data_IF_062646676767
#
_entry.id   IF_062646676767
#
_cell.length_a   1.000
_cell.length_b   1.000
_cell.length_c   1.000
_cell.angle_alpha   90.00
_cell.angle_beta   90.00
_cell.angle_gamma   90.00
#
_symmetry.space_group_name_H-M   'P 1'
#
loop_
_entity.id
_entity.type
_entity.pdbx_description
1 polymer ?
#
# COMPACT_ATOMS: atom_id res chain seq x y z
N UNK A 1 -42.07 10.96 19.82
CA UNK A 1 -41.37 11.12 18.68
C UNK A 1 -39.98 11.24 18.67
N UNK A 2 -39.03 10.36 18.88
CA UNK A 2 -37.39 10.39 19.02
C UNK A 2 -37.21 9.74 17.78
N UNK A 3 -36.50 10.77 16.64
CA UNK A 3 -35.85 9.80 15.53
C UNK A 3 -34.13 9.87 15.76
N UNK A 4 -34.07 8.50 15.75
CA UNK A 4 -33.00 7.85 16.21
C UNK A 4 -32.49 7.94 14.15
N UNK A 5 -31.93 9.11 14.19
CA UNK A 5 -30.17 9.18 13.33
C UNK A 5 -29.50 8.04 13.57
N UNK A 6 -29.27 7.19 12.81
CA UNK A 6 -28.21 6.11 12.15
C UNK A 6 -26.91 6.43 11.83
N UNK A 7 -26.08 6.84 12.56
CA UNK A 7 -25.02 6.77 11.90
C UNK A 7 -24.51 5.53 10.98
N UNK A 8 -25.05 5.78 9.88
CA UNK A 8 -24.10 4.87 8.40
C UNK A 8 -22.82 4.86 8.83
N UNK A 9 -22.03 3.69 9.33
CA UNK A 9 -20.38 3.37 9.21
C UNK A 9 -19.86 2.65 7.44
N UNK A 10 -19.67 3.89 6.73
CA UNK A 10 -19.59 3.54 5.65
C UNK A 10 -18.06 2.80 5.64
N UNK A 11 -18.33 1.14 5.78
CA UNK A 11 -17.77 0.09 4.99
C UNK A 11 -16.40 0.22 5.18
N UNK A 12 -15.54 -0.22 5.73
CA UNK A 12 -14.41 -1.13 4.96
C UNK A 12 -14.42 -1.52 3.51
N UNK A 13 -14.03 -1.24 2.75
CA UNK A 13 -14.37 -1.48 1.38
C UNK A 13 -14.90 -3.20 1.19
N UNK A 14 -16.07 -3.54 1.47
CA UNK A 14 -16.49 -5.07 1.22
C UNK A 14 -15.32 -5.28 -0.12
N UNK A 15 -14.60 -6.19 0.15
CA UNK A 15 -14.16 -7.07 -1.07
C UNK A 15 -15.21 -8.09 -1.00
N UNK A 16 -15.60 -8.40 -1.83
CA UNK A 16 -16.34 -9.54 -1.83
C UNK A 16 -15.85 -10.59 -1.38
N UNK A 17 -16.44 -11.50 -0.35
CA UNK A 17 -16.01 -12.68 0.34
C UNK A 17 -16.08 -13.63 -0.51
N UNK A 18 -16.44 -13.98 -1.67
CA UNK A 18 -16.09 -14.98 -2.55
C UNK A 18 -15.39 -15.27 -3.46
N UNK A 19 -14.62 -14.32 -3.51
CA UNK A 19 -12.91 -14.67 -4.37
C UNK A 19 -12.26 -15.60 -2.96
N UNK A 20 -12.52 -17.01 -3.10
CA UNK A 20 -11.45 -18.04 -2.91
C UNK A 20 -11.02 -18.19 -3.97
N UNK A 21 -9.67 -18.22 -3.51
CA UNK A 21 -8.23 -18.57 -4.29
C UNK A 21 -7.94 -19.95 -3.94
N UNK A 22 -8.07 -20.81 -4.97
CA UNK A 22 -7.39 -22.07 -5.06
C UNK A 22 -5.74 -22.44 -5.36
N UNK A 23 -5.38 -21.21 -5.57
CA UNK A 23 -4.18 -21.46 -6.31
C UNK A 23 -3.36 -21.69 -4.85
N UNK A 24 -2.41 -22.74 -5.25
CA UNK A 24 -1.13 -22.83 -4.38
C UNK A 24 -0.39 -21.99 -4.28
N UNK A 25 0.07 -21.04 -5.66
CA UNK A 25 1.06 -19.93 -5.74
C UNK A 25 0.34 -18.76 -5.46
N UNK A 26 1.23 -17.44 -4.59
CA UNK A 26 0.96 -16.22 -4.40
C UNK A 26 1.99 -15.62 -4.88
N UNK A 27 1.36 -15.06 -5.57
CA UNK A 27 2.54 -13.94 -6.29
C UNK A 27 2.89 -12.62 -5.43
N UNK A 28 4.11 -12.12 -4.53
CA UNK A 28 3.74 -10.60 -4.01
C UNK A 28 4.98 -10.35 -3.90
N UNK A 29 4.89 -8.93 -3.76
CA UNK A 29 6.27 -8.14 -3.79
C UNK A 29 6.21 -6.96 -2.44
N UNK A 30 7.06 -6.64 -1.78
CA UNK A 30 7.01 -5.67 -0.38
C UNK A 30 7.72 -4.05 -1.31
N UNK A 31 6.61 -3.35 -1.02
CA UNK A 31 8.00 -1.59 -1.41
C UNK A 31 7.23 -0.43 -0.71
N UNK A 32 7.97 0.54 -0.78
CA UNK A 32 7.58 1.56 -0.07
C UNK A 32 6.44 2.33 -1.19
N UNK A 33 6.94 2.31 -2.66
CA UNK A 33 6.00 3.00 -3.50
C UNK A 33 6.11 4.76 -3.44
N UNK A 34 7.01 5.32 -2.96
CA UNK A 34 6.82 6.53 -2.41
C UNK A 34 7.45 7.89 -3.28
N UNK A 35 6.94 8.71 -4.18
CA UNK A 35 5.84 7.46 -4.81
C UNK A 35 5.88 6.67 -5.77
N UNK A 36 4.52 6.28 -6.09
CA UNK A 36 4.50 5.12 -7.15
C UNK A 36 5.33 5.58 -8.24
N UNK A 37 6.16 4.87 -9.13
CA UNK A 37 7.32 5.52 -10.29
C UNK A 37 7.03 4.10 -11.55
N UNK A 38 7.66 4.61 -12.72
CA UNK A 38 7.23 3.63 -14.03
C UNK A 38 8.21 2.33 -13.51
N UNK A 39 9.40 3.06 -12.79
CA UNK A 39 10.11 1.51 -12.25
C UNK A 39 9.68 0.55 -11.29
N UNK A 40 8.24 0.86 -10.34
CA UNK A 40 7.40 0.54 -9.66
C UNK A 40 6.49 -0.53 -10.38
N UNK A 41 6.35 0.24 -11.94
CA UNK A 41 5.58 -0.67 -12.66
C UNK A 41 6.18 -1.94 -13.50
N UNK A 42 7.36 -1.43 -13.40
CA UNK A 42 7.89 -2.83 -13.86
C UNK A 42 7.87 -4.07 -13.27
N UNK A 43 8.39 -3.44 -12.12
CA UNK A 43 7.98 -4.51 -10.78
C UNK A 43 6.84 -5.46 -10.92
N UNK A 44 5.45 -4.45 -11.44
CA UNK A 44 3.78 -4.94 -11.01
C UNK A 44 4.00 -5.64 -12.54
N UNK A 45 4.50 -5.11 -13.71
CA UNK A 45 4.28 -5.85 -14.99
C UNK A 45 4.83 -7.48 -14.96
N UNK A 46 5.90 -7.64 -14.29
CA UNK A 46 6.40 -8.90 -13.94
C UNK A 46 5.89 -9.82 -13.38
N UNK A 47 5.28 -9.47 -12.21
CA UNK A 47 3.77 -9.83 -11.49
C UNK A 47 2.83 -10.40 -12.19
N UNK A 48 2.20 -9.19 -12.81
CA UNK A 48 0.66 -9.77 -13.42
C UNK A 48 1.44 -11.03 -14.93
N UNK A 49 2.53 -10.53 -15.53
CA UNK A 49 2.86 -11.87 -16.80
C UNK A 49 3.09 -13.00 -16.03
N UNK A 50 3.86 -13.05 -14.93
CA UNK A 50 4.02 -14.35 -14.32
C UNK A 50 2.53 -14.97 -13.83
N UNK A 51 2.16 -14.11 -13.09
CA UNK A 51 0.43 -14.56 -13.04
C UNK A 51 -0.35 -15.00 -13.88
N UNK A 52 -0.34 -14.32 -15.03
CA UNK A 52 -1.69 -14.79 -16.46
C UNK A 52 -0.57 -15.88 -16.99
N UNK A 53 1.01 -15.94 -16.56
CA UNK A 53 1.43 -17.28 -17.44
C UNK A 53 1.28 -18.72 -16.60
N UNK A 54 0.66 -18.11 -15.38
CA UNK A 54 0.55 -19.44 -14.69
C UNK A 54 -1.03 -20.10 -13.96
N UNK A 55 -1.87 -19.20 -14.75
CA UNK A 55 -3.23 -19.24 -14.99
C UNK A 55 -3.93 -18.67 -13.15
N UNK A 56 -2.47 -17.68 -12.63
CA UNK A 56 -2.93 -17.34 -11.53
C UNK A 56 -4.01 -16.05 -11.67
N UNK A 57 -5.20 -15.74 -10.62
CA UNK A 57 -5.94 -14.83 -10.82
C UNK A 57 -5.88 -13.67 -9.60
N UNK A 58 -4.64 -13.83 -8.94
CA UNK A 58 -4.07 -12.55 -8.01
C UNK A 58 -2.87 -12.07 -7.94
N UNK A 59 -2.28 -10.95 -7.84
CA UNK A 59 -1.34 -10.36 -6.86
C UNK A 59 -1.51 -9.91 -5.92
N UNK A 60 -0.29 -9.97 -5.16
CA UNK A 60 -0.25 -8.57 -4.04
C UNK A 60 0.68 -8.19 -3.91
N UNK A 61 0.44 -6.88 -3.43
CA UNK A 61 1.41 -5.39 -3.49
C UNK A 61 1.52 -5.34 -1.71
N UNK A 62 2.90 -5.30 -0.91
CA UNK A 62 2.46 -4.98 0.46
C UNK A 62 3.14 -3.61 0.40
N UNK A 63 2.34 -2.75 0.97
CA UNK A 63 3.36 -1.73 1.15
C UNK A 63 3.49 -1.37 2.18
N UNK A 64 5.09 -0.61 2.48
CA UNK A 64 5.28 -0.03 3.42
C UNK A 64 4.61 0.88 4.38
N UNK A 65 4.37 1.07 6.13
CA UNK A 65 3.88 2.22 6.41
C UNK A 65 4.41 3.22 7.01
N UNK A 66 6.03 3.28 6.57
CA UNK A 66 6.56 4.29 7.27
C UNK A 66 6.37 6.13 6.91
N UNK A 67 6.36 6.82 7.30
CA UNK A 67 6.26 8.32 7.03
C UNK A 67 7.09 9.12 6.99
N UNK A 68 8.21 9.59 6.17
CA UNK A 68 8.90 10.78 6.25
C UNK A 68 9.16 11.40 5.45
N UNK A 69 9.64 12.74 5.86
CA UNK A 69 9.68 14.04 5.05
C UNK A 69 10.27 13.50 3.41
N UNK A 70 11.63 12.78 3.34
CA UNK A 70 12.44 12.31 2.87
C UNK A 70 12.81 11.76 1.65
N UNK A 71 11.92 10.18 2.28
CA UNK A 71 12.29 9.05 1.43
C UNK A 71 10.91 8.37 1.40
N UNK A 72 10.08 8.65 2.27
CA UNK A 72 8.10 8.18 2.44
C UNK A 72 7.50 9.10 2.74
N UNK A 73 7.33 10.30 1.70
CA UNK A 73 6.17 11.44 1.83
C UNK A 73 5.29 11.45 2.15
N UNK A 74 4.57 10.48 1.31
CA UNK A 74 2.87 9.97 1.36
C UNK A 74 2.82 8.75 2.62
N UNK A 75 1.44 8.70 2.93
CA UNK A 75 0.75 7.90 4.00
C UNK A 75 0.83 6.53 2.82
N UNK A 76 -0.12 4.96 3.19
CA UNK A 76 -0.09 4.40 2.57
C UNK A 76 -1.49 4.21 1.87
N UNK A 77 -2.21 4.87 2.52
CA UNK A 77 -3.84 5.46 1.63
C UNK A 77 -3.74 6.01 0.69
N UNK A 78 -3.20 7.46 0.47
CA UNK A 78 -2.66 8.26 0.13
C UNK A 78 -2.24 7.50 -1.54
N UNK A 79 -0.97 6.32 -1.32
CA UNK A 79 -0.28 5.81 -2.18
C UNK A 79 -1.28 4.55 -3.00
N UNK A 80 -2.24 4.30 -2.04
CA UNK A 80 -3.42 2.97 -2.66
C UNK A 80 -4.40 3.85 -3.47
N UNK A 81 -5.00 4.32 -2.90
CA UNK A 81 -6.72 5.33 -3.66
C UNK A 81 -6.53 6.27 -4.38
N UNK A 82 -5.54 6.64 -4.52
CA UNK A 82 -5.13 7.85 -5.12
C UNK A 82 -4.14 7.73 -6.94
N UNK A 83 -3.21 6.77 -6.31
CA UNK A 83 -2.43 6.61 -7.70
C UNK A 83 -2.46 4.97 -8.18
N UNK A 84 -2.30 4.15 -7.35
CA UNK A 84 -2.00 2.71 -7.63
C UNK A 84 -2.61 2.16 -8.19
N UNK A 85 -4.22 2.27 -7.74
CA UNK A 85 -5.30 1.44 -8.87
C UNK A 85 -5.59 1.83 -9.85
N UNK A 86 -5.63 3.20 -9.88
CA UNK A 86 -5.64 3.82 -11.21
C UNK A 86 -4.26 3.74 -12.11
N UNK A 87 -3.43 3.61 -11.42
CA UNK A 87 -2.57 3.13 -12.61
C UNK A 87 -2.40 2.04 -12.84
N UNK A 88 -2.13 1.18 -12.01
CA UNK A 88 -2.29 -0.38 -12.61
C UNK A 88 -3.18 -0.84 -13.08
N UNK A 89 -4.71 -0.06 -13.21
CA UNK A 89 -5.50 -0.56 -13.73
C UNK A 89 -5.38 -0.18 -15.28
N UNK A 90 -5.09 1.01 -15.93
CA UNK A 90 -4.57 1.99 -17.39
C UNK A 90 -3.46 0.49 -17.73
N UNK A 91 -2.40 0.33 -16.68
CA UNK A 91 -1.52 -0.41 -17.22
C UNK A 91 -1.44 -2.13 -17.50
N UNK A 92 -2.51 -2.38 -16.99
CA UNK A 92 -3.29 -3.79 -17.50
C UNK A 92 -3.64 -3.94 -18.75
N UNK A 93 -4.77 -2.80 -18.51
CA UNK A 93 -5.82 -2.40 -20.54
C UNK A 93 -4.05 -2.16 -21.33
N UNK A 94 -2.80 -2.09 -21.07
CA UNK A 94 -1.60 -1.35 -21.94
C UNK A 94 -1.18 -3.16 -22.00
N UNK A 95 -0.95 -3.71 -21.00
CA UNK A 95 -0.33 -5.33 -21.09
C UNK A 95 -0.99 -5.91 -21.56
N UNK A 96 -2.39 -6.23 -21.82
CA UNK A 96 -3.47 -6.55 -22.42
C UNK A 96 -3.55 -6.66 -23.96
N UNK A 97 -3.62 -5.22 -24.71
CA UNK A 97 -3.07 -5.25 -25.67
C UNK A 97 -1.36 -5.59 -26.64
N UNK A 98 -0.46 -5.55 -25.82
CA UNK A 98 1.14 -5.76 -26.09
C UNK A 98 1.39 -7.01 -25.65
N UNK A 99 0.27 -7.94 -25.31
CA UNK A 99 0.00 -9.61 -25.03
C UNK A 99 -0.93 -10.56 -25.26
N UNK A 100 -1.64 -10.31 -26.79
CA UNK A 100 -2.63 -10.87 -26.65
C UNK A 100 -2.93 -11.96 -26.79
N UNK A 101 -1.92 -12.84 -26.54
CA UNK A 101 -1.95 -14.13 -25.80
C UNK A 101 -2.48 -14.58 -24.66
N UNK A 102 -1.98 -13.48 -23.61
CA UNK A 102 -2.36 -13.43 -22.32
C UNK A 102 -3.64 -12.79 -21.95
N UNK A 103 -4.02 -11.61 -23.13
CA UNK A 103 -5.31 -10.92 -22.68
C UNK A 103 -5.89 -11.09 -21.58
N UNK A 104 -6.86 -12.46 -21.93
CA UNK A 104 -8.20 -12.80 -20.97
C UNK A 104 -7.07 -13.20 -19.32
N UNK A 105 -6.39 -13.42 -19.34
CA UNK A 105 -5.62 -13.92 -17.94
C UNK A 105 -5.16 -12.46 -17.56
N UNK A 106 -4.29 -11.80 -18.10
CA UNK A 106 -4.12 -10.19 -17.64
C UNK A 106 -5.20 -9.54 -17.30
N UNK A 107 -6.49 -9.12 -17.59
CA UNK A 107 -7.49 -8.79 -17.21
C UNK A 107 -8.01 -9.34 -16.24
N UNK A 108 -8.11 -10.68 -16.13
CA UNK A 108 -8.53 -11.01 -15.31
C UNK A 108 -8.08 -11.22 -13.36
N UNK A 109 -6.69 -10.82 -13.54
CA UNK A 109 -6.06 -10.77 -12.76
C UNK A 109 -6.26 -9.36 -11.64
N UNK A 110 -6.37 -9.69 -10.55
CA UNK A 110 -6.73 -9.16 -9.45
C UNK A 110 -5.46 -8.42 -8.43
N UNK A 111 -5.10 -6.99 -8.30
CA UNK A 111 -3.95 -6.29 -8.37
C UNK A 111 -4.44 -6.23 -6.38
N UNK A 112 -4.34 -6.89 -5.08
CA UNK A 112 -4.79 -6.80 -4.19
C UNK A 112 -3.22 -5.54 -3.81
N UNK A 113 -3.96 -4.76 -2.95
CA UNK A 113 -2.56 -3.78 -2.20
C UNK A 113 -3.03 -3.63 -0.80
N UNK A 114 -2.21 -4.38 -0.34
CA UNK A 114 -2.18 -4.20 1.38
C UNK A 114 -1.21 -3.38 2.18
N UNK A 115 -1.47 -2.32 2.98
CA UNK A 115 -0.86 -1.76 4.05
C UNK A 115 -0.09 -2.12 5.24
N UNK A 116 1.04 -1.90 5.89
CA UNK A 116 1.55 -2.95 6.71
C UNK A 116 0.85 -2.46 8.11
N UNK A 117 -0.02 -1.27 8.07
CA UNK A 117 -0.80 -0.86 9.06
C UNK A 117 -1.87 -0.77 9.03
N UNK A 118 -2.36 -1.42 7.72
CA UNK A 118 -4.08 -1.53 7.57
C UNK A 118 -4.38 -2.18 9.12
N UNK A 119 -5.67 -2.06 9.42
CA UNK A 119 -6.33 -2.32 10.76
C UNK A 119 -7.28 -4.01 10.19
N UNK A 120 -6.09 -4.81 10.82
CA UNK A 120 -6.32 -6.28 10.66
C UNK A 120 -7.63 -6.79 12.00
N UNK A 121 -8.70 -7.14 11.58
CA UNK A 121 -9.59 -7.44 12.76
C UNK A 121 -8.59 -8.57 13.52
N UNK A 122 -9.21 -8.41 14.54
CA UNK A 122 -8.43 -9.98 15.54
C UNK A 122 -8.85 -11.20 15.64
N UNK A 123 -9.33 -11.41 14.25
CA UNK A 123 -9.68 -12.88 13.65
C UNK A 123 -8.89 -13.44 12.95
N UNK A 124 -7.53 -12.59 12.71
CA UNK A 124 -6.71 -13.46 12.04
C UNK A 124 -5.85 -14.22 12.73
N UNK A 125 -5.99 -15.65 13.09
CA UNK A 125 -5.71 -16.19 14.40
C UNK A 125 -3.97 -16.28 14.45
N UNK A 126 -3.04 -15.66 13.54
CA UNK A 126 -1.68 -16.13 13.72
C UNK A 126 -0.96 -14.54 14.02
N UNK A 127 -1.59 -13.86 14.20
CA UNK A 127 -0.82 -11.99 14.31
C UNK A 127 -0.93 -12.35 16.25
N UNK A 128 0.10 -12.77 16.67
CA UNK A 128 0.63 -12.57 17.69
C UNK A 128 0.92 -10.98 18.03
N UNK A 129 1.48 -10.19 19.22
CA UNK A 129 1.57 -9.31 19.12
C UNK A 129 2.75 -8.88 19.01
N UNK A 130 4.31 -9.81 18.84
CA UNK A 130 5.29 -9.62 18.34
C UNK A 130 5.16 -10.06 17.00
N UNK A 131 4.42 -9.92 16.35
CA UNK A 131 4.36 -10.19 14.46
C UNK A 131 5.04 -9.15 14.09
N UNK A 132 6.46 -9.24 13.56
CA UNK A 132 6.83 -8.09 12.33
C UNK A 132 5.34 -7.41 11.60
N UNK A 133 5.35 -6.32 10.78
CA UNK A 133 4.38 -5.20 10.06
C UNK A 133 3.96 -6.50 8.62
N UNK A 134 5.50 -6.74 8.56
CA UNK A 134 5.44 -7.73 7.18
C UNK A 134 4.54 -8.85 7.58
N UNK A 135 5.23 -9.81 8.18
CA UNK A 135 4.64 -10.74 8.17
C UNK A 135 2.90 -10.94 8.71
N UNK A 136 2.45 -9.68 9.45
CA UNK A 136 1.00 -9.60 9.48
C UNK A 136 0.36 -9.50 8.30
N UNK A 137 0.99 -8.18 7.26
CA UNK A 137 0.34 -8.29 6.27
C UNK A 137 0.38 -9.88 4.90
N UNK A 138 1.19 -10.31 5.38
CA UNK A 138 1.06 -11.68 4.82
C UNK A 138 0.44 -13.04 5.23
N UNK A 139 0.60 -12.45 6.59
CA UNK A 139 -0.58 -13.33 7.02
C UNK A 139 -2.13 -12.67 7.04
N UNK A 140 -2.62 -11.86 7.13
CA UNK A 140 -3.52 -11.30 6.27
C UNK A 140 -4.13 -11.68 4.84
N UNK A 141 -3.07 -11.79 3.82
CA UNK A 141 -2.89 -12.25 2.67
C UNK A 141 -3.65 -13.81 2.60
N UNK A 142 -2.57 -13.87 3.26
CA UNK A 142 -3.03 -15.73 3.43
C UNK A 142 -3.72 -16.36 3.90
N UNK A 143 -4.74 -15.40 5.02
CA UNK A 143 -5.95 -15.88 5.65
C UNK A 143 -7.29 -14.96 4.91
N UNK A 144 -7.03 -14.18 4.32
CA UNK A 144 -8.35 -13.25 3.64
C UNK A 144 -8.52 -13.95 2.22
N UNK A 145 -7.49 -14.38 1.50
CA UNK A 145 -7.65 -15.07 -0.13
C UNK A 145 -7.39 -16.09 -0.60
N UNK A 146 -6.06 -16.63 0.61
CA UNK A 146 -5.89 -18.06 0.13
C UNK A 146 -6.11 -19.38 1.07
N UNK A 147 -6.89 -19.02 1.95
CA UNK A 147 -7.72 -20.13 2.84
C UNK A 147 -6.62 -20.63 3.93
N UNK A 148 -6.21 -20.24 4.20
CA UNK A 148 -4.57 -20.53 5.20
C UNK A 148 -5.22 -20.72 6.76
N UNK A 149 -4.95 -21.81 7.26
CA UNK A 149 -3.95 -23.08 6.70
C UNK A 149 -4.45 -23.73 5.78
N UNK A 150 -3.21 -23.92 4.48
CA UNK A 150 -3.58 -24.72 3.52
C UNK A 150 -2.56 -25.46 3.20
N UNK A 151 -2.29 -26.71 3.21
CA UNK A 151 -0.71 -27.33 2.56
C UNK A 151 -0.41 -26.99 1.39
N UNK A 152 1.10 -26.56 1.26
CA UNK A 152 1.31 -27.22 -0.18
C UNK A 152 1.54 -25.18 -0.61
N UNK A 153 0.57 -24.46 0.27
CA UNK A 153 1.00 -22.88 -0.34
C UNK A 153 2.62 -22.46 -0.32
N UNK A 154 2.88 -21.54 -1.52
CA UNK A 154 4.37 -20.92 -1.90
C UNK A 154 4.06 -19.99 -2.30
N UNK A 155 4.84 -18.87 -1.86
CA UNK A 155 5.19 -17.54 -1.84
C UNK A 155 6.39 -16.69 -3.04
N UNK A 156 5.75 -16.42 -4.36
CA UNK A 156 6.99 -15.92 -5.05
C UNK A 156 6.90 -14.23 -4.78
N UNK A 157 8.38 -14.42 -4.35
CA UNK A 157 8.27 -12.93 -3.46
C UNK A 157 9.48 -12.37 -4.64
N UNK A 158 8.77 -11.28 -5.57
CA UNK A 158 9.47 -10.53 -6.41
C UNK A 158 10.12 -9.19 -5.27
N UNK A 159 11.52 -8.62 -5.39
CA UNK A 159 12.36 -8.16 -4.73
C UNK A 159 13.04 -7.52 -5.79
N UNK A 160 13.83 -6.04 -5.61
CA UNK A 160 14.50 -5.34 -6.94
C UNK A 160 15.89 -5.94 -6.24
N UNK A 161 16.85 -6.20 -7.22
CA UNK A 161 18.45 -6.30 -6.78
C UNK A 161 18.62 -5.13 -5.89
N UNK A 162 18.75 -4.55 -5.75
CA UNK A 162 19.11 -3.65 -4.52
C UNK A 162 18.73 -3.87 -3.20
N UNK A 163 17.81 -5.16 -3.30
CA UNK A 163 17.72 -5.57 -2.13
C UNK A 163 18.10 -7.18 -1.48
N UNK A 164 18.97 -7.15 -0.29
CA UNK A 164 19.72 -8.30 0.22
C UNK A 164 18.21 -9.13 0.82
N UNK A 165 18.06 -10.13 0.61
CA UNK A 165 17.11 -10.57 0.95
C UNK A 165 17.28 -11.11 2.38
N UNK A 166 18.23 -11.50 2.68
CA UNK A 166 18.92 -12.37 3.95
C UNK A 166 19.11 -11.48 4.80
N UNK A 167 18.98 -10.26 4.50
CA UNK A 167 19.25 -9.23 5.99
C UNK A 167 17.33 -8.51 5.38
N UNK A 168 17.27 -8.13 4.64
CA UNK A 168 15.84 -7.57 4.80
C UNK A 168 14.47 -8.42 5.33
N UNK A 169 14.59 -9.57 4.53
CA UNK A 169 13.34 -10.32 4.72
C UNK A 169 13.83 -12.05 5.87
N UNK A 170 14.79 -12.20 5.72
CA UNK A 170 15.60 -13.86 6.32
C UNK A 170 15.32 -13.37 7.51
N UNK A 171 15.39 -12.49 8.24
CA UNK A 171 15.13 -12.51 10.27
C UNK A 171 13.51 -12.42 10.89
N UNK A 172 13.16 -11.87 9.34
CA UNK A 172 11.54 -11.88 9.64
C UNK A 172 11.17 -13.26 10.01
N UNK A 173 11.30 -13.89 8.48
CA UNK A 173 10.49 -15.05 7.95
C UNK A 173 11.22 -16.06 8.47
N UNK A 174 12.56 -16.19 8.69
CA UNK A 174 13.09 -17.48 9.76
C UNK A 174 12.39 -17.65 10.89
N UNK A 175 12.09 -16.72 11.98
CA UNK A 175 11.39 -16.73 13.19
C UNK A 175 10.15 -16.99 13.41
N UNK A 176 9.64 -17.50 12.10
CA UNK A 176 8.07 -17.92 12.19
C UNK A 176 8.58 -18.61 11.41
N UNK A 177 7.45 -20.02 11.48
CA UNK A 177 7.09 -21.51 10.63
C UNK A 177 6.20 -20.94 10.36
N UNK A 178 5.70 -20.37 8.86
CA UNK A 178 4.76 -20.12 7.97
C UNK A 178 5.27 -21.27 7.51
N UNK A 179 4.73 -22.45 7.11
CA UNK A 179 4.29 -23.53 6.42
C UNK A 179 4.47 -23.01 4.61
N UNK A 180 5.30 -22.17 4.01
CA UNK A 180 4.99 -22.07 3.20
C UNK A 180 6.22 -21.41 2.71
N UNK A 181 6.43 -22.13 1.03
CA UNK A 181 7.78 -21.94 0.22
C UNK A 181 8.03 -20.46 0.45
N UNK A 182 8.85 -20.04 0.14
CA UNK A 182 9.62 -18.70 -0.48
C UNK A 182 10.12 -18.69 -1.65
N UNK A 183 10.06 -18.43 -2.79
CA UNK A 183 10.88 -18.36 -3.86
C UNK A 183 11.37 -16.47 -4.13
N UNK A 184 12.39 -16.36 -4.00
CA UNK A 184 13.03 -14.95 -4.80
C UNK A 184 13.16 -15.03 -6.11
N UNK A 185 12.76 -13.84 -6.74
CA UNK A 185 12.56 -13.38 -7.89
C UNK A 185 13.32 -11.39 -8.05
N UNK A 186 14.57 -11.80 -8.34
CA UNK A 186 15.41 -10.78 -7.99
C UNK A 186 15.26 -9.97 -10.02
N UNK A 187 15.01 -8.48 -9.82
CA UNK A 187 14.89 -7.81 -11.45
C UNK A 187 15.94 -6.70 -10.84
N UNK A 188 16.51 -6.59 -12.17
CA UNK A 188 17.71 -5.85 -12.62
C UNK A 188 17.29 -4.37 -12.67
N UNK A 189 17.86 -3.36 -12.27
CA UNK A 189 17.81 -1.75 -12.21
C UNK A 189 18.62 -1.55 -13.04
N UNK A 190 19.13 -1.31 -13.79
CA UNK A 190 20.33 -0.80 -14.42
C UNK A 190 20.04 0.92 -14.62
N UNK A 191 21.70 1.76 -13.99
CA UNK A 191 21.77 2.71 -14.16
C UNK A 191 20.69 3.49 -13.02
N UNK A 192 20.39 2.62 -12.15
CA UNK A 192 19.29 3.19 -11.09
C UNK A 192 19.99 4.51 -10.30
N UNK A 193 21.48 4.05 -10.07
CA UNK A 193 23.06 4.74 -8.55
C UNK A 193 22.62 6.02 -9.29
N UNK A 194 23.08 6.19 -10.61
CA UNK A 194 23.61 7.16 -11.35
C UNK A 194 22.40 8.19 -11.80
N UNK A 195 20.99 8.34 -11.78
CA UNK A 195 19.77 8.85 -11.71
C UNK A 195 19.33 9.67 -10.43
N UNK A 196 19.58 8.43 -9.67
CA UNK A 196 19.21 8.41 -8.16
C UNK A 196 19.90 9.76 -7.24
N UNK A 197 21.25 9.92 -7.78
CA UNK A 197 22.27 10.88 -7.13
C UNK A 197 22.51 12.13 -8.16
N UNK A 198 21.74 12.41 -8.92
CA UNK A 198 21.51 13.43 -9.55
C UNK A 198 21.16 14.83 -9.19
N UNK A 199 21.73 15.96 -9.17
CA UNK A 199 22.17 17.20 -8.54
C UNK A 199 20.80 17.93 -9.38
N UNK A 200 20.20 19.08 -9.11
CA UNK A 200 19.31 20.07 -9.57
C UNK A 200 19.78 20.52 -11.23
N UNK A 201 20.88 20.83 -10.96
CA UNK A 201 21.77 20.97 -12.45
C UNK A 201 21.68 20.19 -13.40
N UNK A 202 22.31 18.74 -13.24
CA UNK A 202 22.10 18.05 -14.02
C UNK A 202 20.21 17.38 -14.29
N UNK A 203 19.67 17.70 -13.28
CA UNK A 203 18.46 16.97 -13.73
C UNK A 203 17.86 18.25 -14.37
N UNK A 204 17.80 19.57 -14.77
CA UNK A 204 17.24 20.66 -15.39
C UNK A 204 17.33 20.24 -17.03
N UNK A 205 18.92 19.83 -16.99
CA UNK A 205 19.33 19.55 -18.61
C UNK A 205 19.02 18.17 -19.05
N UNK A 206 18.98 17.53 -18.07
CA UNK A 206 18.53 15.92 -18.26
C UNK A 206 17.13 15.82 -19.61
N UNK A 207 17.18 14.92 -20.51
CA UNK A 207 16.24 14.92 -21.51
C UNK A 207 15.13 13.65 -20.87
N UNK A 208 14.29 13.65 -20.19
CA UNK A 208 13.94 12.93 -19.61
C UNK A 208 13.15 11.40 -20.47
N UNK A 209 12.99 11.88 -21.66
CA UNK A 209 12.51 10.49 -22.69
C UNK A 209 14.12 9.70 -23.08
N UNK A 210 14.76 9.89 -22.68
CA UNK A 210 15.96 9.37 -22.72
C UNK A 210 16.88 8.15 -21.26
N UNK A 211 15.96 8.53 -20.75
CA UNK A 211 15.73 7.70 -19.11
C UNK A 211 15.57 6.59 -19.00
N UNK A 212 15.63 5.37 -18.97
CA UNK A 212 15.64 3.87 -19.41
C UNK A 212 14.66 3.82 -17.90
N UNK A 213 13.65 3.44 -18.44
CA UNK A 213 12.33 2.68 -17.29
C UNK A 213 12.76 2.47 -15.66
N UNK A 214 13.30 1.49 -15.90
CA UNK A 214 14.29 0.58 -14.87
C UNK A 214 15.11 1.86 -13.88
N UNK A 215 15.54 2.93 -14.22
CA UNK A 215 15.82 3.79 -13.45
C UNK A 215 15.40 5.20 -12.70
N UNK A 216 13.76 4.72 -13.43
CA UNK A 216 13.09 5.38 -13.11
C UNK A 216 12.44 5.52 -11.58
N UNK A 217 13.17 5.55 -10.72
CA UNK A 217 12.95 5.02 -9.08
C UNK A 217 12.44 6.29 -8.05
N UNK A 218 12.11 5.88 -7.30
CA UNK A 218 11.42 6.79 -6.12
C UNK A 218 12.22 8.09 -5.89
N UNK A 219 13.63 8.23 -5.41
CA UNK A 219 14.63 8.70 -5.33
C UNK A 219 14.75 10.11 -6.56
N UNK A 220 15.23 9.33 -7.74
CA UNK A 220 14.59 10.04 -8.70
C UNK A 220 13.63 10.72 -9.11
N UNK A 221 12.61 10.46 -9.03
CA UNK A 221 11.18 11.25 -9.05
C UNK A 221 11.08 12.12 -7.73
N UNK A 222 11.55 11.91 -6.23
CA UNK A 222 11.55 13.09 -5.82
C UNK A 222 12.93 14.10 -5.92
N UNK A 223 13.55 14.26 -6.14
CA UNK A 223 14.92 14.73 -6.69
C UNK A 223 13.82 16.16 -7.46
N UNK A 224 13.13 15.89 -8.74
CA UNK A 224 12.64 16.34 -9.58
C UNK A 224 11.75 17.65 -8.78
N UNK A 225 11.30 17.00 -7.84
CA UNK A 225 10.12 17.89 -6.67
C UNK A 225 11.02 18.91 -5.83
N UNK A 226 12.28 18.35 -5.43
CA UNK A 226 13.25 19.33 -5.00
C UNK A 226 13.76 19.95 -5.32
N UNK A 227 13.88 19.88 -7.01
CA UNK A 227 14.83 20.84 -7.94
C UNK A 227 13.27 21.25 -8.63
N UNK A 228 12.31 21.62 -7.55
CA UNK A 228 10.84 22.63 -9.31
C UNK A 228 10.73 22.28 -10.58
N UNK A 229 11.08 21.10 -10.67
CA UNK A 229 10.78 20.71 -12.52
C UNK A 229 9.57 20.25 -12.76
N UNK A 230 8.55 20.96 -12.40
CA UNK A 230 7.23 20.07 -12.69
C UNK A 230 6.91 19.88 -13.78
N UNK A 231 7.36 20.09 -15.01
CA UNK A 231 7.20 19.50 -16.29
C UNK A 231 8.34 18.37 -16.75
N UNK A 232 9.52 18.01 -16.41
CA UNK A 232 9.92 16.86 -16.15
C UNK A 232 9.21 15.82 -15.33
N UNK A 233 9.10 15.91 -14.20
CA UNK A 233 7.66 15.23 -13.65
C UNK A 233 6.77 14.79 -14.14
N UNK A 234 6.04 15.63 -14.62
CA UNK A 234 4.83 15.18 -15.72
C UNK A 234 5.84 14.20 -16.74
N UNK A 235 6.30 14.32 -17.23
CA UNK A 235 7.04 13.69 -18.13
C UNK A 235 7.50 12.08 -17.81
N UNK A 236 7.75 12.25 -16.71
CA UNK A 236 7.92 10.99 -15.92
C UNK A 236 7.01 10.16 -15.09
N UNK A 237 5.78 10.90 -14.73
CA UNK A 237 4.23 9.96 -14.33
C UNK A 237 3.69 9.76 -15.36
N UNK A 238 3.72 10.82 -16.96
CA UNK A 238 3.22 10.04 -17.90
C UNK A 238 2.90 8.79 -18.31
N UNK A 239 4.72 8.14 -18.00
CA UNK A 239 4.83 6.95 -18.12
C UNK A 239 4.51 5.84 -17.26
N UNK A 240 4.33 6.48 -16.12
CA UNK A 240 3.76 5.44 -14.83
C UNK A 240 2.12 5.16 -15.22
N UNK A 241 1.49 6.02 -16.36
CA UNK A 241 0.03 5.58 -16.49
C UNK A 241 -0.70 6.17 -15.66
N UNK A 242 -0.33 8.08 -15.54
CA UNK A 242 -1.22 8.64 -14.59
C UNK A 242 -1.52 9.70 -16.04
N UNK A 243 -2.70 10.40 -15.00
CA UNK A 243 -3.19 11.51 -15.97
C UNK A 243 -2.99 12.46 -15.81
N UNK A 244 -2.70 13.59 -16.27
CA UNK A 244 -2.56 14.78 -16.14
C UNK A 244 -2.66 15.89 -14.68
N UNK A 245 -4.18 15.56 -14.69
CA UNK A 245 -4.56 15.59 -12.99
C UNK A 245 -4.16 14.74 -12.48
N UNK A 246 -3.69 13.65 -11.77
CA UNK A 246 -3.28 12.85 -10.72
C UNK A 246 -1.80 13.37 -11.02
N UNK A 247 -1.11 13.62 -11.94
CA UNK A 247 0.35 14.13 -11.83
C UNK A 247 0.49 15.51 -11.05
N UNK A 248 -0.61 16.23 -11.58
CA UNK A 248 -0.69 17.92 -10.97
C UNK A 248 -0.89 17.38 -9.24
N UNK A 249 -1.92 16.33 -8.76
CA UNK A 249 -1.90 16.27 -7.79
C UNK A 249 -1.05 15.68 -6.52
N UNK A 250 -0.55 14.57 -7.00
CA UNK A 250 0.61 13.72 -6.97
C UNK A 250 2.10 15.06 -6.72
N UNK A 251 2.38 15.72 -7.93
CA UNK A 251 3.64 16.58 -7.74
C UNK A 251 2.97 17.83 -6.33
N UNK A 252 2.32 18.13 -6.44
CA UNK A 252 1.36 19.18 -5.32
C UNK A 252 1.69 18.59 -3.56
N UNK A 253 1.43 17.20 -3.85
CA UNK A 253 1.50 16.87 -2.50
C UNK A 253 2.70 16.56 -1.98
N UNK A 254 4.05 16.13 -3.05
CA UNK A 254 4.95 15.75 -2.59
C UNK A 254 5.77 17.02 -2.37
N UNK A 255 5.76 18.09 -3.16
CA UNK A 255 6.25 19.48 -3.29
C UNK A 255 6.08 20.24 -1.82
N UNK A 256 4.68 19.51 -1.06
CA UNK A 256 4.10 20.04 0.51
C UNK A 256 4.96 19.78 1.40
N UNK A 257 5.42 18.81 1.30
CA UNK A 257 5.94 18.04 2.41
C UNK A 257 7.65 17.33 2.38
N UNK A 258 8.43 17.02 1.03
CA UNK A 258 9.65 17.22 0.57
C UNK A 258 10.17 18.75 0.64
N UNK A 259 11.33 18.39 1.37
CA UNK A 259 12.25 20.11 1.93
C UNK A 259 12.60 20.69 0.55
N UNK A 260 12.63 21.82 0.40
CA UNK A 260 13.09 22.44 -0.60
C UNK A 260 15.02 22.07 -0.80
N UNK A 261 15.59 22.21 -1.39
CA UNK A 261 17.11 21.94 -2.03
C UNK A 261 17.40 23.93 -1.42
N UNK A 262 17.75 23.90 -0.39
CA UNK A 262 17.87 26.04 0.16
C UNK A 262 19.42 26.27 -0.94
N UNK A 263 20.20 25.40 -1.62
CA UNK A 263 20.82 25.91 -2.64
C UNK A 263 20.40 27.12 -4.00
N UNK A 264 19.10 26.61 -3.80
CA UNK A 264 18.63 27.40 -4.89
C UNK A 264 17.98 29.14 -4.74
N UNK A 265 18.22 29.27 -3.17
CA UNK A 265 17.64 30.60 -3.40
C UNK A 265 16.38 31.67 -3.43
N UNK A 266 15.50 30.92 -4.16
CA UNK A 266 14.10 30.92 -4.36
C UNK A 266 13.11 31.02 -3.34
N UNK A 267 12.49 32.21 -3.35
CA UNK A 267 10.92 32.69 -2.45
C UNK A 267 9.95 31.65 -2.73
N UNK A 268 9.60 30.68 -1.26
CA UNK A 268 8.70 29.53 -1.30
C UNK A 268 7.05 30.71 -2.14
N UNK A 269 7.09 29.49 -3.08
CA UNK A 269 5.64 29.94 -3.78
C UNK A 269 4.84 29.05 -3.14
N UNK A 270 3.71 30.28 -2.31
CA UNK A 270 2.26 29.04 -2.04
C UNK A 270 1.72 28.21 -3.08
N UNK A 271 1.66 27.50 -3.68
CA UNK A 271 0.63 26.70 -4.42
C UNK A 271 -0.50 26.31 -3.76
N UNK A 272 -1.56 27.23 -4.13
CA UNK A 272 -2.95 26.92 -3.28
C UNK A 272 -3.57 26.04 -4.22
N UNK A 273 -2.87 24.57 -3.18
CA UNK A 273 -3.88 23.42 -4.02
C UNK A 273 -5.32 23.41 -2.84
N UNK A 274 -6.75 23.46 -3.18
CA UNK A 274 -7.67 23.37 -3.32
C UNK A 274 -7.89 22.04 -2.45
N UNK A 275 -7.24 21.02 -2.76
CA UNK A 275 -7.58 19.68 -2.49
C UNK A 275 -7.39 19.35 -1.00
N UNK A 276 -6.68 20.07 -0.06
CA UNK A 276 -6.81 19.79 1.24
C UNK A 276 -8.09 19.54 1.96
N UNK A 277 -9.11 20.35 1.52
CA UNK A 277 -10.29 20.02 2.06
C UNK A 277 -11.22 18.94 2.17
N UNK A 278 -10.77 17.99 0.83
CA UNK A 278 -11.57 16.91 0.55
C UNK A 278 -10.81 15.58 0.86
N UNK A 279 -9.53 15.22 1.04
CA UNK A 279 -8.77 14.15 1.65
C UNK A 279 -9.03 14.13 3.09
N UNK A 280 -8.45 15.70 3.69
CA UNK A 280 -8.62 15.93 5.41
C UNK A 280 -10.34 15.54 5.95
N UNK A 281 -11.56 15.83 5.08
CA UNK A 281 -12.96 15.37 5.28
C UNK A 281 -12.60 13.98 4.91
N UNK A 282 -12.21 12.67 4.29
CA UNK A 282 -12.41 12.01 4.20
C UNK A 282 -12.02 11.17 5.14
N UNK A 283 -10.82 11.48 5.73
CA UNK A 283 -9.96 11.28 7.17
C UNK A 283 -10.27 11.52 8.14
N UNK A 284 -11.20 12.47 8.00
CA UNK A 284 -12.17 12.74 9.73
C UNK A 284 -13.41 11.78 9.82
N UNK A 285 -14.21 11.25 8.68
CA UNK A 285 -15.09 10.39 9.20
C UNK A 285 -14.81 9.09 9.44
N UNK A 286 -13.76 8.80 8.92
CA UNK A 286 -13.23 7.17 9.08
C UNK A 286 -12.75 6.68 10.50
N UNK A 287 -11.85 7.41 11.04
CA UNK A 287 -11.32 7.08 12.32
C UNK A 287 -12.76 7.96 13.98
N UNK A 288 -13.27 8.30 13.53
CA UNK A 288 -14.28 8.34 14.94
C UNK A 288 -14.87 6.60 15.26
N UNK A 289 -13.74 6.04 15.92
CA UNK A 289 -14.65 4.61 16.79
C UNK A 289 -14.89 5.47 17.82
N UNK A 290 -15.97 6.05 18.43
CA UNK A 290 -16.73 6.55 19.32
C UNK A 290 -16.44 5.25 20.51
N UNK A 291 -15.50 5.77 21.53
CA UNK A 291 -14.84 5.02 22.41
C UNK A 291 -16.74 5.18 23.52
N UNK A 292 -17.17 3.92 23.48
CA UNK A 292 -18.42 3.56 24.13
C UNK A 292 -18.07 3.33 25.35
N UNK A 293 -18.37 4.73 26.08
CA UNK A 293 -18.32 4.84 27.49
C UNK A 293 -19.00 4.01 28.06
N UNK A 294 -18.35 2.97 28.12
CA UNK A 294 -18.78 1.51 28.75
C UNK A 294 -19.91 2.20 30.42
N UNK A 295 -21.07 3.14 30.48
CA UNK A 295 -21.73 3.75 32.04
C UNK A 295 -21.56 1.97 32.36
N UNK A 296 -21.11 1.76 33.59
CA UNK A 296 -21.41 0.81 34.07
C UNK A 296 -22.83 1.02 35.58
N UNK A 297 -23.84 0.90 34.98
CA UNK A 297 -24.66 0.84 36.07
C UNK A 297 -24.66 0.25 37.10
N UNK A 298 -24.58 0.76 38.07
CA UNK A 298 -24.64 0.45 38.96
C UNK A 298 -26.40 -0.03 39.88
N UNK A 299 -26.55 -0.93 39.33
CA UNK A 299 -27.79 -2.43 39.61
C UNK A 299 -27.61 -2.13 41.56
N UNK A 300 -28.05 -1.34 42.16
CA UNK A 300 -28.15 -1.39 43.09
C UNK A 300 -29.05 -2.41 43.92
N UNK A 301 -28.45 -4.08 43.94
CA UNK A 301 -29.00 -4.90 44.68
C UNK A 301 -29.67 -4.57 46.42
N UNK A 302 -30.80 -4.49 46.73
CA UNK A 302 -31.43 -4.64 47.48
C UNK A 302 -31.87 -6.00 48.22
N UNK A 303 -30.86 -6.40 48.98
CA UNK A 303 -30.71 -7.29 49.49
C UNK A 303 -31.87 -7.39 50.66
N UNK A 304 -33.34 -7.43 50.72
CA UNK A 304 -34.53 -7.92 52.02
C UNK A 304 -33.90 -8.83 52.68
N UNK A 305 -33.05 -8.76 53.62
CA UNK A 305 -32.86 -9.55 54.95
C UNK A 305 -33.86 -10.10 55.32
N UNK A 306 -34.73 -11.43 55.45
CA UNK A 306 -36.15 -11.60 55.95
C UNK A 306 -35.33 -12.14 57.22
N UNK A 307 -35.89 -11.92 58.59
CA UNK A 307 -35.71 -12.51 59.82
C UNK A 307 -36.47 -13.67 59.94
N UNK A 308 -36.24 -15.05 60.32
CA UNK A 308 -37.12 -15.53 60.72
C UNK A 308 -37.84 -15.69 62.04
N UNK A 309 -38.92 -15.80 62.69
CA UNK A 309 -39.20 -16.19 63.80
C UNK A 309 -38.53 -17.34 64.17
N UNK A 310 -38.06 -17.18 65.59
CA UNK A 310 -37.58 -18.32 66.30
C UNK A 310 -38.69 -18.63 67.58
N UNK A 311 -39.23 -19.63 66.91
CA UNK A 311 -40.10 -20.26 68.63
C UNK A 311 -39.35 -20.63 69.55
N UNK A 312 -39.97 -20.22 70.88
CA UNK A 312 -39.31 -21.23 72.29
C UNK A 312 -40.60 -22.33 72.14
N UNK A 313 -40.01 -23.01 72.56
CA UNK A 313 -40.41 -24.41 73.36
C UNK A 313 -39.72 -24.07 74.69
#
# INVERSE_FOLDING_TARGET
METEKGIKSESLVDLPTNFRNEENTIIATIARMNPPTPGHLLLVERMILQAAANNLTQISIILSHSVDSDENPLDCWTKRDVFLHSSIDRFKEYLAVTHPELERNIRSINVVIVCMDDPFQEEVPLISENTTPILKAINYILFRFYMYPRPGLNVKLFIGDDRDYNKFLGPSLTKKAVPVGFEQIQLERTNMSVYKSMGCMQLKSLAIDSVPIPAMSASFVRNLVKCRLPDQFSKVMKKAFLEDREIQELYGLLADVIPENKSLGGRKRKFNYTFKKSIAKKRKHKYTFKKSTFKKSRAKFTIKKSRKYRKKY
#
